data_IF_584073861413
#
_entry.id   IF_584073861413
#
_cell.length_a   1.000
_cell.length_b   1.000
_cell.length_c   1.000
_cell.angle_alpha   90.00
_cell.angle_beta   90.00
_cell.angle_gamma   90.00
#
_symmetry.space_group_name_H-M   'P 1'
#
loop_
_entity.id
_entity.type
_entity.pdbx_description
1 polymer ?
#
# COMPACT_ATOMS: atom_id res chain seq x y z
N UNK A 1 -20.62 10.60 -29.91
CA UNK A 1 -20.46 12.17 -29.27
C UNK A 1 -18.55 11.82 -29.15
N UNK A 2 -18.15 13.08 -29.64
CA UNK A 2 -17.15 13.12 -30.26
C UNK A 2 -15.88 13.64 -28.86
N UNK A 3 -15.09 13.31 -29.03
CA UNK A 3 -14.17 14.22 -27.94
C UNK A 3 -14.46 15.40 -27.88
N UNK A 4 -14.17 16.04 -28.87
CA UNK A 4 -14.33 18.03 -28.65
C UNK A 4 -15.92 18.42 -27.93
N UNK A 5 -16.75 17.33 -28.83
CA UNK A 5 -17.74 17.52 -27.77
C UNK A 5 -18.14 17.48 -26.24
N UNK A 6 -17.66 16.50 -25.79
CA UNK A 6 -16.95 16.28 -24.43
C UNK A 6 -16.33 17.33 -23.67
N UNK A 7 -15.16 17.79 -24.22
CA UNK A 7 -14.63 18.82 -23.57
C UNK A 7 -15.45 20.09 -23.65
N UNK A 8 -16.11 20.89 -24.94
CA UNK A 8 -17.24 21.52 -24.24
C UNK A 8 -18.26 21.39 -23.38
N UNK A 9 -18.97 20.42 -23.44
CA UNK A 9 -19.59 19.80 -21.92
C UNK A 9 -19.22 20.24 -20.80
N UNK A 10 -17.75 19.59 -20.55
CA UNK A 10 -17.18 19.52 -19.20
C UNK A 10 -16.53 20.97 -19.14
N UNK A 11 -16.41 21.57 -20.18
CA UNK A 11 -16.38 22.99 -19.50
C UNK A 11 -17.62 23.87 -19.37
N UNK A 12 -18.27 23.77 -19.95
CA UNK A 12 -19.64 24.52 -19.49
C UNK A 12 -20.39 23.76 -18.18
N UNK A 13 -19.74 22.76 -18.10
CA UNK A 13 -20.18 22.65 -16.10
C UNK A 13 -19.21 23.02 -15.36
N UNK A 14 -18.16 23.34 -15.83
CA UNK A 14 -16.95 23.56 -14.77
C UNK A 14 -16.89 24.75 -14.01
N UNK A 15 -17.44 24.60 -12.65
CA UNK A 15 -17.96 25.15 -11.72
C UNK A 15 -15.93 26.08 -11.07
N UNK A 16 -15.22 25.91 -10.98
CA UNK A 16 -13.38 25.60 -10.77
C UNK A 16 -13.51 27.22 -10.70
N UNK A 17 -12.42 27.51 -10.06
CA UNK A 17 -11.87 29.08 -9.99
C UNK A 17 -11.27 29.53 -11.06
N UNK A 18 -11.00 28.48 -11.86
CA UNK A 18 -9.66 28.59 -13.12
C UNK A 18 -10.29 27.43 -13.86
N UNK A 19 -9.89 27.83 -15.14
CA UNK A 19 -9.92 26.63 -16.39
C UNK A 19 -9.06 26.25 -16.26
N UNK A 20 -9.30 24.90 -16.43
CA UNK A 20 -8.04 23.47 -16.78
C UNK A 20 -7.68 24.21 -18.34
N UNK A 21 -6.48 23.52 -18.12
CA UNK A 21 -5.13 23.66 -19.22
C UNK A 21 -5.61 22.47 -20.23
N UNK A 22 -5.80 22.78 -21.68
CA UNK A 22 -5.83 21.92 -22.67
C UNK A 22 -5.46 20.11 -22.27
N UNK A 23 -4.29 20.15 -21.54
CA UNK A 23 -3.81 18.79 -21.12
C UNK A 23 -4.34 18.07 -20.04
N UNK A 24 -4.68 18.76 -19.26
CA UNK A 24 -5.57 18.24 -17.95
C UNK A 24 -7.42 17.67 -18.56
N UNK A 25 -7.56 18.90 -19.27
CA UNK A 25 -8.78 18.66 -20.15
C UNK A 25 -8.88 17.23 -20.83
N UNK A 26 -7.71 16.99 -21.80
CA UNK A 26 -8.06 15.84 -22.78
C UNK A 26 -7.33 14.85 -21.45
N UNK A 27 -7.03 14.86 -20.43
CA UNK A 27 -6.57 13.76 -19.58
C UNK A 27 -7.82 13.04 -19.42
N UNK A 28 -8.89 14.09 -18.34
CA UNK A 28 -10.08 13.74 -18.22
C UNK A 28 -11.10 13.11 -18.78
N UNK A 29 -11.22 13.90 -19.91
CA UNK A 29 -11.85 13.35 -21.13
C UNK A 29 -11.57 11.92 -21.57
N UNK A 30 -9.98 11.42 -21.61
CA UNK A 30 -10.19 10.44 -21.97
C UNK A 30 -9.93 9.47 -21.20
N UNK A 31 -10.07 9.81 -19.87
CA UNK A 31 -10.27 8.98 -18.48
C UNK A 31 -11.82 8.71 -18.40
N UNK A 32 -12.91 9.98 -19.00
CA UNK A 32 -14.26 9.73 -19.10
C UNK A 32 -14.90 8.24 -20.54
N UNK A 33 -14.08 8.63 -21.45
CA UNK A 33 -13.91 7.87 -22.76
C UNK A 33 -13.73 6.47 -22.28
N UNK A 34 -12.52 6.56 -21.51
CA UNK A 34 -12.39 4.68 -21.53
C UNK A 34 -13.31 3.80 -20.63
N UNK A 35 -13.84 4.83 -19.41
CA UNK A 35 -14.79 4.65 -18.61
C UNK A 35 -15.79 4.28 -19.39
N UNK A 36 -17.12 5.18 -20.38
CA UNK A 36 -17.85 4.28 -20.70
C UNK A 36 -17.90 3.97 -22.14
N UNK A 37 -16.54 3.11 -22.62
CA UNK A 37 -16.00 2.07 -23.27
C UNK A 37 -15.98 0.62 -22.53
N UNK A 38 -15.44 1.20 -21.58
CA UNK A 38 -15.33 -0.32 -20.66
C UNK A 38 -17.15 -0.55 -20.25
N UNK A 39 -17.37 0.44 -19.11
CA UNK A 39 -19.02 0.42 -18.52
C UNK A 39 -20.03 -0.11 -20.06
N UNK A 40 -19.69 -0.18 -21.32
CA UNK A 40 -20.80 -0.54 -22.36
C UNK A 40 -20.65 -2.18 -22.40
N UNK A 41 -19.11 -2.67 -22.12
CA UNK A 41 -19.01 -3.86 -22.59
C UNK A 41 -19.67 -4.70 -21.14
N UNK A 42 -19.97 -4.25 -20.36
CA UNK A 42 -20.37 -4.71 -18.76
C UNK A 42 -21.79 -5.52 -19.20
N UNK A 43 -22.12 -6.50 -18.51
CA UNK A 43 -23.36 -7.14 -18.54
C UNK A 43 -23.75 -5.82 -17.36
N UNK A 44 -25.32 -5.33 -17.33
CA UNK A 44 -25.74 -4.24 -16.77
C UNK A 44 -26.29 -5.33 -15.17
N UNK A 45 -26.13 -6.30 -15.20
CA UNK A 45 -27.07 -6.91 -14.25
C UNK A 45 -25.80 -6.81 -12.43
N UNK A 46 -24.69 -6.70 -13.21
CA UNK A 46 -23.66 -7.14 -12.40
C UNK A 46 -22.99 -5.42 -11.64
N UNK A 47 -22.63 -5.62 -10.72
CA UNK A 47 -21.88 -4.91 -10.19
C UNK A 47 -20.20 -4.94 -10.18
N UNK A 48 -19.67 -3.67 -10.63
CA UNK A 48 -18.26 -3.51 -10.89
C UNK A 48 -17.51 -2.51 -10.10
N UNK A 49 -16.14 -2.12 -9.84
CA UNK A 49 -15.00 -1.65 -9.53
C UNK A 49 -14.89 -0.50 -10.30
N UNK A 50 -14.34 0.74 -10.16
CA UNK A 50 -14.01 1.86 -11.06
C UNK A 50 -12.64 1.35 -12.08
N UNK A 51 -11.90 0.03 -11.73
CA UNK A 51 -11.19 -0.40 -12.88
C UNK A 51 -12.20 -1.65 -13.72
N UNK A 52 -13.68 -1.76 -13.63
CA UNK A 52 -14.40 -2.64 -14.38
C UNK A 52 -14.01 -4.29 -13.85
N UNK A 53 -13.65 -4.52 -12.47
CA UNK A 53 -14.18 -5.79 -12.12
C UNK A 53 -14.98 -5.93 -11.60
N UNK A 54 -15.32 -7.33 -11.58
CA UNK A 54 -17.03 -7.64 -11.05
C UNK A 54 -16.39 -7.99 -9.49
N UNK A 55 -17.36 -6.87 -8.69
CA UNK A 55 -17.52 -7.04 -7.35
C UNK A 55 -17.43 -8.47 -6.39
N UNK A 56 -19.02 -9.10 -7.20
CA UNK A 56 -19.39 -10.35 -6.80
C UNK A 56 -18.31 -11.71 -6.75
N UNK A 57 -17.70 -11.24 -7.98
CA UNK A 57 -16.29 -12.30 -8.49
C UNK A 57 -15.21 -12.26 -7.03
N UNK A 58 -14.90 -10.81 -7.07
CA UNK A 58 -13.88 -10.28 -5.69
C UNK A 58 -13.76 -10.55 -4.52
N UNK A 59 -15.34 -10.89 -3.98
CA UNK A 59 -15.86 -11.37 -2.85
C UNK A 59 -15.98 -12.92 -3.21
N UNK A 60 -16.16 -13.46 -3.99
CA UNK A 60 -15.93 -14.74 -3.65
C UNK A 60 -15.03 -15.82 -3.59
N UNK A 61 -13.65 -14.80 -4.59
CA UNK A 61 -12.38 -15.11 -4.29
C UNK A 61 -11.68 -14.81 -2.77
N UNK A 62 -12.04 -14.05 -2.29
CA UNK A 62 -11.65 -13.45 -1.39
C UNK A 62 -12.06 -14.90 -0.09
N UNK A 63 -13.21 -15.04 -0.61
CA UNK A 63 -13.84 -16.20 0.32
C UNK A 63 -13.22 -17.37 0.58
N UNK A 64 -12.70 -17.83 -0.82
CA UNK A 64 -11.64 -18.96 -1.35
C UNK A 64 -10.62 -18.92 -0.93
N UNK A 65 -9.75 -17.67 -0.94
CA UNK A 65 -8.82 -17.74 -0.52
C UNK A 65 -8.45 -17.32 1.02
N UNK A 66 -9.38 -16.56 1.90
CA UNK A 66 -9.65 -17.35 3.17
C UNK A 66 -9.70 -18.59 4.01
N UNK A 67 -10.88 -19.50 2.67
CA UNK A 67 -11.09 -21.27 3.43
C UNK A 67 -9.24 -21.55 3.25
N UNK A 68 -8.73 -21.26 2.51
CA UNK A 68 -7.01 -21.15 2.18
C UNK A 68 -6.83 -22.71 1.47
N UNK A 69 -7.59 -23.27 0.77
CA UNK A 69 -7.10 -24.56 -0.37
C UNK A 69 -6.60 -24.35 -0.94
N UNK A 70 -5.21 -25.15 -1.12
CA UNK A 70 -4.13 -25.43 -1.95
C UNK A 70 -4.41 -24.79 -3.26
N UNK A 71 -5.17 -25.67 -3.49
CA UNK A 71 -5.97 -25.42 -5.05
C UNK A 71 -6.55 -23.93 -5.82
N UNK A 72 -7.17 -23.56 -4.87
CA UNK A 72 -7.43 -22.30 -4.65
C UNK A 72 -5.95 -21.04 -4.49
N UNK A 73 -5.76 -20.91 -3.65
CA UNK A 73 -4.14 -20.75 -3.43
C UNK A 73 -3.85 -20.15 -4.65
N UNK A 74 -3.46 -21.38 -4.71
CA UNK A 74 -2.34 -21.22 -6.28
C UNK A 74 -2.93 -20.74 -7.59
N UNK A 75 -4.34 -20.47 -7.94
CA UNK A 75 -4.82 -19.73 -8.60
C UNK A 75 -5.21 -18.07 -8.19
N UNK A 76 -5.37 -18.17 -7.00
CA UNK A 76 -5.41 -16.77 -6.85
C UNK A 76 -4.53 -16.30 -6.25
N UNK A 77 -3.38 -16.70 -6.25
CA UNK A 77 -2.14 -15.78 -5.82
C UNK A 77 -1.53 -14.58 -7.02
N UNK A 78 -2.19 -14.95 -7.93
CA UNK A 78 -2.02 -13.83 -9.33
C UNK A 78 -3.59 -13.57 -9.96
N UNK A 79 -4.34 -13.54 -9.01
CA UNK A 79 -5.98 -12.68 -8.76
C UNK A 79 -5.46 -11.15 -9.04
N UNK A 80 -6.34 -10.45 -10.07
CA UNK A 80 -6.22 -9.15 -10.92
C UNK A 80 -6.57 -8.29 -9.75
N UNK A 81 -7.43 -8.41 -8.50
CA UNK A 81 -7.71 -8.04 -7.98
C UNK A 81 -6.98 -8.01 -6.49
N UNK A 82 -6.08 -6.81 -6.17
CA UNK A 82 -5.25 -7.08 -5.28
C UNK A 82 -5.72 -7.26 -3.50
N UNK A 83 -6.95 -6.92 -2.99
CA UNK A 83 -7.24 -7.52 -2.21
C UNK A 83 -7.82 -8.90 -1.89
N UNK A 84 -7.78 -9.57 -3.09
CA UNK A 84 -7.56 -11.31 -2.92
C UNK A 84 -6.39 -11.65 -2.64
N UNK A 85 -5.71 -10.98 -3.74
CA UNK A 85 -3.83 -11.31 -2.81
C UNK A 85 -3.61 -11.17 -1.82
N UNK A 86 -4.17 -9.87 -1.13
CA UNK A 86 -3.74 -10.12 0.23
C UNK A 86 -4.23 -10.89 0.82
N UNK A 87 -5.64 -11.63 0.97
CA UNK A 87 -6.14 -12.72 1.45
C UNK A 87 -5.01 -14.01 1.52
N UNK A 88 -4.59 -14.12 -0.10
CA UNK A 88 -3.82 -15.08 -0.03
C UNK A 88 -2.51 -15.05 0.58
N UNK A 89 -1.74 -13.50 0.60
CA UNK A 89 -0.60 -13.86 1.40
C UNK A 89 -0.94 -13.71 3.10
N UNK A 90 -2.30 -13.09 3.28
CA UNK A 90 -2.76 -14.07 4.68
C UNK A 90 -2.13 -15.50 5.12
N UNK A 91 -2.91 -16.02 4.11
CA UNK A 91 -2.19 -17.74 4.54
C UNK A 91 -0.88 -18.39 4.31
N UNK A 92 0.25 -17.40 4.22
CA UNK A 92 1.35 -17.34 4.73
C UNK A 92 2.00 -18.95 4.43
N UNK A 93 1.54 -18.69 3.24
CA UNK A 93 2.42 -20.23 2.40
C UNK A 93 3.55 -19.92 1.54
N UNK A 94 4.39 -20.69 1.81
CA UNK A 94 5.68 -19.81 1.33
C UNK A 94 6.08 -19.96 -0.03
N UNK A 95 5.16 -20.68 -0.56
CA UNK A 95 5.56 -20.64 -2.43
C UNK A 95 4.41 -19.08 -2.80
N UNK A 96 3.45 -19.49 -2.13
CA UNK A 96 2.86 -17.98 -1.96
C UNK A 96 3.60 -16.43 -2.17
N UNK A 97 4.07 -16.18 -0.81
CA UNK A 97 4.91 -15.07 -0.74
C UNK A 97 6.30 -14.94 -1.40
N UNK A 98 6.54 -15.97 -2.19
CA UNK A 98 7.96 -15.89 -2.97
C UNK A 98 7.83 -15.33 -4.00
N UNK A 99 6.14 -15.50 -4.15
CA UNK A 99 5.73 -14.24 -5.50
C UNK A 99 5.02 -13.20 -5.11
N UNK A 100 4.41 -12.83 -4.12
CA UNK A 100 3.66 -11.80 -3.95
C UNK A 100 4.54 -10.50 -2.91
N UNK A 101 5.83 -10.85 -2.71
CA UNK A 101 7.23 -10.20 -2.39
C UNK A 101 7.35 -8.97 -3.26
N UNK A 102 7.35 -9.37 -4.78
CA UNK A 102 7.16 -8.58 -6.15
C UNK A 102 6.08 -8.29 -6.78
N UNK A 103 4.84 -8.10 -5.15
CA UNK A 103 3.60 -7.79 -6.05
C UNK A 103 3.56 -6.10 -6.40
N UNK A 104 2.61 -5.96 -7.58
CA UNK A 104 2.59 -4.51 -8.08
C UNK A 104 2.14 -3.65 -7.02
N UNK A 105 1.12 -4.36 -5.97
CA UNK A 105 0.70 -3.20 -5.12
C UNK A 105 1.26 -3.53 -3.93
N UNK A 106 1.44 -2.03 -3.57
CA UNK A 106 2.09 -2.10 -2.29
C UNK A 106 1.23 -2.57 -0.75
N UNK A 107 0.10 -2.48 -1.06
CA UNK A 107 -0.99 -3.23 0.03
C UNK A 107 -0.41 -4.45 0.07
N UNK A 108 -0.35 -5.73 -0.71
CA UNK A 108 0.25 -6.73 -0.91
C UNK A 108 1.81 -6.94 -0.39
N UNK A 109 2.82 -5.88 -0.87
CA UNK A 109 3.94 -6.30 -0.82
C UNK A 109 3.89 -6.18 1.03
N UNK A 110 3.08 -4.76 1.68
CA UNK A 110 3.34 -4.36 2.67
C UNK A 110 2.59 -5.53 3.46
N UNK A 111 1.38 -6.45 3.39
CA UNK A 111 1.24 -7.55 4.06
C UNK A 111 2.10 -8.56 3.98
N UNK A 112 2.96 -8.96 3.04
CA UNK A 112 4.21 -9.64 3.30
C UNK A 112 4.87 -9.19 3.90
N UNK A 113 5.02 -8.01 4.36
CA UNK A 113 6.77 -7.53 5.34
C UNK A 113 5.87 -7.64 6.81
N UNK A 114 4.21 -7.90 6.52
CA UNK A 114 3.60 -8.17 8.16
C UNK A 114 3.69 -9.73 8.55
N UNK A 115 3.81 -10.33 7.22
CA UNK A 115 3.55 -11.81 7.45
C UNK A 115 5.49 -12.07 8.25
N UNK A 116 6.19 -11.17 7.42
CA UNK A 116 7.77 -11.14 8.20
C UNK A 116 9.01 -12.01 8.35
N UNK A 117 8.48 -12.82 6.99
CA UNK A 117 9.59 -14.06 7.16
C UNK A 117 11.16 -13.41 6.48
N UNK A 118 12.02 -13.71 7.07
CA UNK A 118 13.58 -12.96 6.73
C UNK A 118 13.87 -12.63 5.28
N UNK A 119 13.36 -13.52 4.44
CA UNK A 119 13.79 -13.82 3.19
C UNK A 119 12.55 -12.46 2.24
N UNK A 120 12.16 -12.00 3.32
CA UNK A 120 11.17 -11.43 2.18
C UNK A 120 11.17 -10.03 3.07
N UNK A 121 11.88 -9.26 4.00
CA UNK A 121 12.35 -8.73 4.30
C UNK A 121 13.43 -7.75 3.87
N UNK A 122 14.74 -8.75 4.39
CA UNK A 122 15.86 -8.60 3.02
C UNK A 122 15.62 -7.67 1.71
N UNK A 123 14.64 -8.04 0.87
CA UNK A 123 13.89 -7.53 -0.07
C UNK A 123 13.17 -6.01 0.37
N UNK A 124 12.18 -6.42 0.91
CA UNK A 124 11.21 -5.40 1.36
C UNK A 124 11.91 -3.76 1.64
N UNK A 125 13.30 -4.14 2.54
CA UNK A 125 13.63 -3.11 3.56
C UNK A 125 14.07 -1.97 2.32
N UNK A 126 14.06 -2.15 1.22
CA UNK A 126 14.31 -1.63 0.03
C UNK A 126 12.89 -1.04 -0.86
N UNK A 127 12.13 -1.25 -0.24
CA UNK A 127 10.54 -0.66 -1.12
C UNK A 127 11.00 0.29 -1.60
N UNK A 128 10.06 1.04 -2.52
CA UNK A 128 9.60 2.05 -2.73
C UNK A 128 9.33 2.73 -2.16
N UNK A 129 7.71 1.75 -1.19
CA UNK A 129 6.54 2.81 -0.96
C UNK A 129 7.29 2.39 0.80
N UNK A 130 7.46 3.73 1.61
CA UNK A 130 7.54 4.15 3.15
C UNK A 130 6.12 3.52 3.75
N UNK A 131 5.00 2.74 3.52
CA UNK A 131 4.08 2.11 3.78
C UNK A 131 4.74 0.84 4.44
N UNK A 132 5.44 0.19 3.11
CA UNK A 132 5.58 -1.21 3.49
C UNK A 132 7.27 -1.09 3.97
N UNK A 133 8.22 -0.05 4.09
CA UNK A 133 9.32 -0.11 4.89
C UNK A 133 9.45 0.08 6.33
N UNK A 134 8.24 0.62 6.65
CA UNK A 134 7.61 0.79 7.46
C UNK A 134 7.05 -0.25 8.60
N UNK A 135 6.54 -1.71 7.76
CA UNK A 135 5.79 -2.51 7.76
C UNK A 135 7.19 -3.54 8.32
N UNK A 136 8.44 -3.18 7.57
CA UNK A 136 9.77 -4.00 7.90
C UNK A 136 10.41 -3.07 9.39
N UNK A 137 10.26 -2.66 9.10
CA UNK A 137 10.28 -1.58 10.27
C UNK A 137 10.29 -2.25 11.87
N UNK A 138 8.65 -2.60 11.91
CA UNK A 138 7.81 -3.33 12.73
C UNK A 138 8.17 -4.88 13.21
N UNK A 139 9.34 -5.19 12.48
CA UNK A 139 9.57 -6.53 12.61
C UNK A 139 10.62 -6.40 13.36
N UNK A 140 11.27 -5.23 13.94
CA UNK A 140 12.51 -4.65 14.78
C UNK A 140 13.75 -5.53 14.72
N UNK A 141 14.14 -6.22 13.27
CA UNK A 141 15.19 -6.72 13.13
C UNK A 141 16.40 -5.85 13.18
N UNK A 142 17.50 -6.19 13.75
CA UNK A 142 18.57 -5.31 13.67
C UNK A 142 19.33 -5.01 12.62
N UNK A 143 19.22 -5.11 11.47
CA UNK A 143 20.10 -5.08 10.36
C UNK A 143 19.28 -4.45 9.59
N UNK A 144 17.92 -3.92 9.79
CA UNK A 144 16.69 -3.66 8.73
C UNK A 144 16.64 -2.14 10.03
N UNK A 145 16.51 -2.08 11.00
CA UNK A 145 17.01 -1.18 11.49
C UNK A 145 18.24 -0.21 11.54
N UNK A 146 18.74 -1.14 11.24
CA UNK A 146 20.40 0.11 11.30
C UNK A 146 20.45 1.10 10.09
N UNK A 147 19.44 0.22 8.84
CA UNK A 147 19.25 0.71 7.54
C UNK A 147 17.88 2.08 7.60
N UNK A 148 17.18 1.56 8.57
CA UNK A 148 15.81 2.28 7.92
C UNK A 148 15.88 3.60 9.14
N UNK A 149 16.54 3.68 10.10
CA UNK A 149 17.12 4.44 10.94
C UNK A 149 16.84 6.10 10.32
N UNK A 150 17.85 5.94 8.82
CA UNK A 150 18.25 7.10 8.49
C UNK A 150 17.19 7.40 6.99
N UNK A 151 16.13 6.59 7.19
CA UNK A 151 14.89 6.42 5.84
C UNK A 151 14.40 8.31 5.43
N UNK A 152 14.60 8.03 4.79
CA UNK A 152 14.29 9.48 3.76
C UNK A 152 12.72 10.02 4.54
N UNK A 153 11.80 8.83 4.44
CA UNK A 153 10.92 9.29 5.21
C UNK A 153 10.45 9.40 6.50
N UNK A 154 9.84 10.52 6.86
CA UNK A 154 10.01 10.90 8.69
C UNK A 154 9.06 9.76 9.13
N UNK A 155 7.97 8.67 8.49
CA UNK A 155 6.71 8.08 9.24
C UNK A 155 7.89 6.24 9.73
N UNK A 156 8.69 6.14 8.30
CA UNK A 156 9.35 4.98 8.95
C UNK A 156 9.83 5.18 9.80
N UNK A 157 11.12 6.37 9.74
CA UNK A 157 12.10 6.94 10.99
C UNK A 157 11.43 6.79 12.64
N UNK A 158 9.98 7.63 12.26
CA UNK A 158 9.11 7.20 13.68
C UNK A 158 8.76 5.81 13.88
N UNK A 159 8.61 5.10 12.91
CA UNK A 159 8.18 4.04 13.21
C UNK A 159 9.67 3.23 14.19
N UNK A 160 10.56 3.25 13.57
CA UNK A 160 12.48 2.71 14.10
C UNK A 160 12.12 3.37 15.29
N UNK A 161 11.80 4.85 15.65
CA UNK A 161 11.77 4.94 17.04
C UNK A 161 11.06 4.40 17.64
N UNK A 162 9.88 4.11 17.31
CA UNK A 162 8.46 3.64 18.01
C UNK A 162 9.14 1.68 18.47
N UNK A 163 9.53 1.11 17.29
CA UNK A 163 9.77 -0.46 17.88
C UNK A 163 11.45 -0.72 17.88
N UNK A 164 11.69 -0.02 17.14
CA UNK A 164 13.55 0.04 17.47
C UNK A 164 14.39 -0.32 18.91
N UNK A 165 15.31 -0.48 19.25
CA UNK A 165 16.78 -0.16 20.37
C UNK A 165 16.74 1.22 21.07
N UNK A 166 17.18 1.44 21.64
CA UNK A 166 17.35 2.27 22.62
C UNK A 166 18.32 3.09 21.87
N UNK A 167 19.37 2.66 20.81
CA UNK A 167 20.57 3.70 20.21
C UNK A 167 19.58 3.83 18.98
N UNK A 168 18.29 3.36 18.39
CA UNK A 168 17.72 4.05 17.36
C UNK A 168 17.13 4.87 17.71
N UNK A 169 16.33 5.36 19.14
CA UNK A 169 16.00 6.29 19.07
C UNK A 169 17.12 7.31 19.49
N UNK A 170 18.00 7.13 20.20
CA UNK A 170 19.40 8.20 20.19
C UNK A 170 19.53 8.63 18.97
N UNK A 171 19.81 7.99 18.14
CA UNK A 171 19.97 8.34 16.99
C UNK A 171 19.19 9.48 16.45
N UNK A 172 17.92 9.07 16.66
CA UNK A 172 16.42 10.14 15.70
C UNK A 172 16.41 11.04 17.02
N UNK A 173 16.65 11.31 18.13
CA UNK A 173 16.59 12.42 19.61
C UNK A 173 16.93 13.84 18.71
N UNK A 174 17.59 14.23 17.58
CA UNK A 174 17.22 15.45 16.87
C UNK A 174 16.67 15.52 15.55
N UNK A 175 15.93 14.16 15.30
CA UNK A 175 15.15 14.77 14.30
C UNK A 175 14.04 15.65 14.14
N UNK A 176 14.15 16.46 13.42
CA UNK A 176 13.25 17.55 12.41
C UNK A 176 11.55 17.55 12.79
N UNK A 177 11.34 16.09 12.39
CA UNK A 177 9.83 16.19 12.22
C UNK A 177 9.38 15.63 13.73
N UNK A 178 8.50 16.27 14.32
CA UNK A 178 7.79 15.82 15.67
C UNK A 178 6.85 14.31 15.68
N UNK A 179 6.61 14.01 14.15
CA UNK A 179 6.12 12.74 14.18
C UNK A 179 7.22 11.60 15.12
N UNK A 180 8.63 11.72 14.45
CA UNK A 180 9.72 10.84 15.23
C UNK A 180 9.61 11.01 16.50
N UNK A 181 9.55 12.35 16.63
CA UNK A 181 9.86 12.61 18.47
C UNK A 181 8.69 12.19 19.51
N UNK A 182 7.17 12.13 18.26
CA UNK A 182 5.99 11.29 19.06
C UNK A 182 6.41 9.52 19.12
N UNK A 183 7.58 9.18 18.14
CA UNK A 183 7.70 7.82 17.91
C UNK A 183 8.36 7.39 18.54
N UNK A 184 9.97 8.06 19.54
CA UNK A 184 10.47 8.03 20.27
C UNK A 184 9.80 7.91 22.11
N UNK A 185 9.12 8.85 22.37
CA UNK A 185 8.42 8.83 23.41
C UNK A 185 7.50 7.68 23.62
N UNK A 186 6.74 6.87 22.30
CA UNK A 186 6.07 5.40 22.39
C UNK A 186 7.15 4.38 22.45
N UNK A 187 8.35 4.28 21.36
CA UNK A 187 9.24 3.52 21.90
C UNK A 187 9.47 3.80 23.34
N UNK A 188 9.59 4.87 23.85
CA UNK A 188 10.34 4.52 25.43
C UNK A 188 9.27 3.81 26.74
N UNK A 189 7.74 3.90 26.28
CA UNK A 189 7.04 3.86 26.95
C UNK A 189 6.48 1.93 26.72
N UNK A 190 6.52 1.84 25.19
CA UNK A 190 6.57 0.36 24.81
C UNK A 190 7.54 -0.56 25.80
N UNK A 191 8.69 -0.05 25.77
CA UNK A 191 10.12 -0.45 26.60
C UNK A 191 10.54 -0.67 28.12
N UNK A 192 9.87 -0.01 28.26
CA UNK A 192 10.00 0.77 29.87
C UNK A 192 10.85 1.42 30.21
N UNK A 193 11.26 2.48 29.22
CA UNK A 193 12.68 3.46 29.46
C UNK A 193 11.77 4.66 30.56
N UNK A 194 12.47 4.83 31.07
CA UNK A 194 12.49 6.11 31.81
C UNK A 194 13.33 7.01 31.22
N UNK A 195 12.52 8.49 31.54
CA UNK A 195 13.74 9.57 30.79
C UNK A 195 14.31 9.45 32.04
N UNK A 196 15.92 9.56 31.89
CA UNK A 196 17.20 10.22 32.82
C UNK A 196 16.63 11.97 31.97
N UNK A 197 15.94 12.48 32.98
CA UNK A 197 16.15 14.26 32.82
C UNK A 197 17.33 14.34 33.46
N UNK A 198 18.09 15.00 33.28
CA UNK A 198 19.77 15.52 33.28
C UNK A 198 19.13 17.10 33.80
#
# INVERSE_FOLDING_TARGET
MEKDELKEIFLDSWNGSEKPTDEKLNQVVDAYIHFIEVAQKLPKDKIYDAQGHEMIKAEQNCNRAEKGNDEDLDLLVSDQIYQVRVKVALRKRDKDLDILVHDPSANVRKEVAEVGRDKDLDILVNDKEPKVRAAVARKARPQDLDKLVNDSNCLVRATVATYGRKQDREALKNDKYKVVQTGIKQGMLKHGEVEQQA
#
